data_IF_837464945341
#
_entry.id   IF_837464945341
#
_cell.length_a   1.000
_cell.length_b   1.000
_cell.length_c   1.000
_cell.angle_alpha   90.00
_cell.angle_beta   90.00
_cell.angle_gamma   90.00
#
_symmetry.space_group_name_H-M   'P 1'
#
loop_
_entity.id
_entity.type
_entity.pdbx_description
1 polymer ?
#
# COMPACT_ATOMS: atom_id res chain seq x y z
N UNK A 1 -23.92 20.22 28.86
CA UNK A 1 -22.69 19.43 28.70
C UNK A 1 -22.86 18.63 27.37
N UNK A 2 -22.53 18.91 26.35
CA UNK A 2 -22.50 18.15 25.15
C UNK A 2 -21.32 18.43 23.86
N UNK A 3 -20.59 19.41 24.12
CA UNK A 3 -19.29 19.97 23.37
C UNK A 3 -18.24 18.90 22.78
N UNK A 4 -17.81 18.04 24.35
CA UNK A 4 -16.72 17.65 24.34
C UNK A 4 -16.40 16.09 23.74
N UNK A 5 -17.40 15.39 23.82
CA UNK A 5 -17.36 14.15 23.55
C UNK A 5 -17.59 13.92 21.59
N UNK A 6 -18.24 15.35 20.90
CA UNK A 6 -18.33 15.37 19.82
C UNK A 6 -17.61 15.63 19.07
N UNK A 7 -16.16 16.44 19.48
CA UNK A 7 -14.35 16.43 19.14
C UNK A 7 -14.04 15.59 19.37
N UNK A 8 -13.91 14.70 20.57
CA UNK A 8 -12.96 13.39 20.53
C UNK A 8 -13.19 12.33 19.23
N UNK A 9 -14.69 12.47 19.34
CA UNK A 9 -15.57 11.45 17.85
C UNK A 9 -14.79 11.63 16.59
N UNK A 10 -14.70 13.16 16.21
CA UNK A 10 -14.48 13.49 15.13
C UNK A 10 -12.93 13.15 14.83
N UNK A 11 -12.26 13.27 16.23
CA UNK A 11 -10.71 13.45 15.87
C UNK A 11 -10.79 11.54 15.42
N UNK A 12 -11.39 10.55 16.56
CA UNK A 12 -11.22 8.79 16.76
C UNK A 12 -11.45 9.06 14.61
N UNK A 13 -12.54 9.50 14.37
CA UNK A 13 -13.11 8.85 13.05
C UNK A 13 -11.97 9.24 12.01
N UNK A 14 -11.43 10.81 12.10
CA UNK A 14 -10.17 11.19 10.92
C UNK A 14 -8.63 9.93 11.91
N UNK A 15 -8.17 9.37 12.45
CA UNK A 15 -7.38 8.58 12.87
C UNK A 15 -7.72 7.25 12.10
N UNK A 16 -8.94 6.88 12.34
CA UNK A 16 -9.54 5.57 11.87
C UNK A 16 -9.44 5.17 10.16
N UNK A 17 -9.83 6.64 9.70
CA UNK A 17 -9.64 6.32 8.49
C UNK A 17 -8.45 6.64 7.99
N UNK A 18 -7.63 7.78 8.19
CA UNK A 18 -6.11 7.66 7.93
C UNK A 18 -5.70 6.56 8.24
N UNK A 19 -5.85 5.46 9.72
CA UNK A 19 -5.36 4.09 9.73
C UNK A 19 -5.99 2.94 8.48
N UNK A 20 -6.90 3.27 7.95
CA UNK A 20 -7.88 2.34 6.80
C UNK A 20 -7.11 2.54 5.23
N UNK A 21 -6.84 4.46 4.88
CA UNK A 21 -5.64 4.40 4.22
C UNK A 21 -4.40 3.72 3.95
N UNK A 22 -3.43 4.12 5.23
CA UNK A 22 -2.70 3.16 5.33
C UNK A 22 -2.98 1.49 5.03
N UNK A 23 -3.51 1.00 5.68
CA UNK A 23 -3.82 -0.12 5.36
C UNK A 23 -3.94 -0.60 4.14
N UNK A 24 -5.20 -0.22 3.73
CA UNK A 24 -4.98 -0.20 2.11
C UNK A 24 -3.63 0.17 1.65
N UNK A 25 -2.82 1.42 1.11
CA UNK A 25 -1.77 1.31 0.88
C UNK A 25 -0.44 0.42 0.94
N UNK A 26 -0.53 -0.43 1.89
CA UNK A 26 0.67 -1.65 2.63
C UNK A 26 0.20 -3.05 1.64
N UNK A 27 -1.47 -2.73 2.03
CA UNK A 27 -1.81 -3.89 1.31
C UNK A 27 -1.68 -4.30 0.01
N UNK A 28 -1.88 -2.78 -1.00
CA UNK A 28 -1.69 -2.89 -2.18
C UNK A 28 -0.22 -2.80 -2.44
N UNK A 29 0.76 -2.54 -1.90
CA UNK A 29 2.56 -2.60 -1.85
C UNK A 29 2.34 -3.99 -1.86
N UNK A 30 2.29 -4.80 -0.87
CA UNK A 30 2.11 -6.34 -0.80
C UNK A 30 1.96 -6.95 -2.33
N UNK A 31 0.53 -6.57 -2.30
CA UNK A 31 0.02 -7.24 -3.70
C UNK A 31 0.66 -6.80 -5.04
N UNK A 32 1.66 -6.16 -5.11
CA UNK A 32 2.22 -5.66 -6.06
C UNK A 32 3.35 -5.99 -6.01
N UNK A 33 3.79 -6.23 -4.49
CA UNK A 33 5.78 -6.95 -4.65
C UNK A 33 5.15 -8.58 -5.37
N UNK A 34 4.49 -8.83 -4.65
CA UNK A 34 4.14 -10.79 -4.40
C UNK A 34 3.92 -10.78 -6.06
N UNK A 35 3.02 -10.38 -6.40
CA UNK A 35 2.79 -9.95 -7.98
C UNK A 35 4.20 -10.56 -9.21
N UNK A 36 5.19 -8.83 -8.84
CA UNK A 36 6.45 -8.56 -9.30
C UNK A 36 7.34 -9.74 -9.19
N UNK A 37 7.34 -10.21 -7.58
CA UNK A 37 8.53 -11.86 -7.72
C UNK A 37 7.83 -12.86 -8.55
N UNK A 38 6.21 -13.29 -8.46
CA UNK A 38 6.26 -14.22 -9.51
C UNK A 38 5.75 -13.98 -10.60
N UNK A 39 6.09 -12.98 -11.45
CA UNK A 39 6.38 -12.63 -12.77
C UNK A 39 8.09 -12.84 -13.02
N UNK A 40 8.67 -12.01 -11.93
CA UNK A 40 10.40 -12.12 -12.36
C UNK A 40 10.51 -13.51 -12.30
N UNK A 41 10.10 -14.67 -11.04
CA UNK A 41 10.44 -16.37 -11.37
C UNK A 41 10.12 -16.88 -12.87
N UNK A 42 9.04 -16.28 -13.23
CA UNK A 42 8.42 -17.29 -14.69
C UNK A 42 9.03 -16.71 -15.34
N UNK A 43 9.46 -15.26 -15.75
CA UNK A 43 10.15 -15.08 -16.81
C UNK A 43 11.51 -14.03 -17.11
N UNK A 44 12.12 -14.95 -16.66
CA UNK A 44 13.51 -14.21 -16.03
C UNK A 44 14.45 -13.29 -16.97
N UNK A 45 14.28 -13.61 -18.13
CA UNK A 45 14.83 -13.03 -19.48
C UNK A 45 14.08 -11.45 -19.93
N UNK A 46 12.71 -11.27 -19.10
CA UNK A 46 12.04 -9.87 -19.64
C UNK A 46 12.66 -8.94 -19.07
N UNK A 47 12.15 -7.84 -20.22
CA UNK A 47 12.74 -6.76 -19.63
C UNK A 47 11.83 -5.86 -19.28
N UNK A 48 11.67 -5.16 -18.28
CA UNK A 48 11.20 -3.86 -17.90
C UNK A 48 11.29 -2.55 -18.72
N UNK A 49 10.20 -2.04 -18.71
CA UNK A 49 10.60 -0.22 -19.57
C UNK A 49 11.12 0.23 -18.29
N UNK A 50 12.06 1.37 -18.88
CA UNK A 50 13.14 2.32 -18.38
C UNK A 50 12.51 2.95 -16.32
N UNK A 51 11.47 3.09 -16.75
CA UNK A 51 10.84 3.74 -15.51
C UNK A 51 10.32 2.49 -14.39
N UNK A 52 9.99 1.41 -15.26
CA UNK A 52 9.67 0.40 -13.92
C UNK A 52 11.05 -0.56 -13.65
N UNK A 53 12.10 -0.35 -14.11
CA UNK A 53 13.85 -1.21 -13.85
C UNK A 53 13.27 -1.72 -12.59
N UNK A 54 13.29 -0.80 -11.90
CA UNK A 54 13.45 -1.15 -9.87
C UNK A 54 12.48 -2.81 -10.00
N UNK A 55 11.63 -3.13 -10.78
CA UNK A 55 11.22 -4.25 -10.51
C UNK A 55 11.89 -5.05 -10.49
N UNK A 56 12.62 -5.08 -11.41
CA UNK A 56 13.65 -6.42 -11.20
C UNK A 56 14.48 -6.86 -10.46
N UNK A 57 14.12 -5.72 -9.40
CA UNK A 57 15.32 -6.59 -8.13
C UNK A 57 14.31 -6.67 -7.23
N UNK A 58 13.20 -6.42 -7.53
CA UNK A 58 12.53 -7.73 -6.80
C UNK A 58 12.78 -9.21 -6.74
N UNK A 59 13.33 -9.78 -5.45
CA UNK A 59 13.87 -11.08 -5.87
C UNK A 59 13.26 -11.86 -4.70
#
# INVERSE_FOLDING_TARGET
>A
MKSSNSSLLSVLKQIFTSFKVVLFLSLSLCIILISTYFYNQRFPNHKYPTLLEFLSYVT
#
